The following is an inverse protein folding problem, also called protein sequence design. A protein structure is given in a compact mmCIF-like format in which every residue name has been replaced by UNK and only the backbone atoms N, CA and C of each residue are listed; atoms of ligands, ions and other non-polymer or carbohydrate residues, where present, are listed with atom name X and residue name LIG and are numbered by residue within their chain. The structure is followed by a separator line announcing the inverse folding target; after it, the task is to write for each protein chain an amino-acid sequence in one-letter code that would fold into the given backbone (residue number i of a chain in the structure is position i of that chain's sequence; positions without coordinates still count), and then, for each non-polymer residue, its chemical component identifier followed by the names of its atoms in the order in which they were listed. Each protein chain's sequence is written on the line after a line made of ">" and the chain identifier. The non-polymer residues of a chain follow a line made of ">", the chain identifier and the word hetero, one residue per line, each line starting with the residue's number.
data_IF_328769321458
#
_entry.id   IF_328769321458
#
_cell.length_a   1.000
_cell.length_b   1.000
_cell.length_c   1.000
_cell.angle_alpha   90.00
_cell.angle_beta   90.00
_cell.angle_gamma   90.00
#
_symmetry.space_group_name_H-M   'P 1'
#
loop_
_entity.id
_entity.type
_entity.pdbx_description
1 polymer ?
#
# COMPACT_ATOMS: atom_id res chain seq x y z
N UNK A 1 -18.58 20.52 -45.10
CA UNK A 1 -17.67 21.79 -44.77
C UNK A 1 -17.86 22.09 -43.54
N UNK A 2 -17.17 22.12 -42.33
CA UNK A 2 -17.43 22.40 -40.81
C UNK A 2 -15.97 22.36 -40.59
N UNK A 3 -15.06 23.72 -39.96
CA UNK A 3 -13.96 23.73 -39.72
C UNK A 3 -13.81 23.13 -38.43
N UNK A 4 -12.51 22.74 -38.10
CA UNK A 4 -11.77 22.18 -36.67
C UNK A 4 -10.85 23.26 -36.42
N UNK A 5 -10.77 23.52 -34.79
CA UNK A 5 -10.35 24.23 -34.35
C UNK A 5 -8.67 23.36 -34.07
N UNK A 6 -7.95 24.17 -34.26
CA UNK A 6 -6.18 24.09 -34.11
C UNK A 6 -6.57 24.61 -32.57
N UNK A 7 -5.79 23.62 -31.64
CA UNK A 7 -4.95 24.22 -30.76
C UNK A 7 -3.78 24.49 -30.90
N UNK A 8 -3.23 25.48 -30.33
CA UNK A 8 -1.65 26.32 -30.38
C UNK A 8 -1.03 25.46 -29.48
N UNK A 9 0.22 25.08 -29.31
CA UNK A 9 0.43 24.30 -27.86
C UNK A 9 1.94 26.05 -27.71
N UNK A 10 1.33 26.86 -26.60
CA UNK A 10 2.72 27.77 -26.25
C UNK A 10 3.98 26.60 -25.39
N UNK A 11 4.68 26.74 -26.18
CA UNK A 11 5.74 25.96 -25.17
C UNK A 11 7.03 27.79 -24.96
N UNK A 12 6.82 27.75 -23.57
CA UNK A 12 7.75 28.92 -22.69
C UNK A 12 8.84 27.75 -22.07
N UNK A 13 10.06 28.00 -22.86
CA UNK A 13 11.30 27.97 -21.88
C UNK A 13 11.21 28.81 -20.76
N UNK A 14 11.34 28.01 -19.68
CA UNK A 14 12.58 28.61 -18.68
C UNK A 14 13.55 27.67 -17.58
N UNK A 15 14.64 28.52 -17.07
CA UNK A 15 15.64 27.75 -17.07
C UNK A 15 15.75 27.35 -15.52
N UNK A 16 16.83 26.90 -15.52
CA UNK A 16 17.63 25.27 -14.64
C UNK A 16 17.38 26.40 -13.73
N UNK A 17 17.64 25.87 -11.95
CA UNK A 17 17.94 26.23 -10.65
C UNK A 17 16.42 25.55 -9.78
N UNK A 18 17.21 24.97 -8.94
CA UNK A 18 16.66 25.14 -6.98
C UNK A 18 16.21 23.57 -7.55
N UNK A 19 16.70 22.78 -6.72
CA UNK A 19 16.25 21.55 -6.18
C UNK A 19 14.95 21.55 -4.57
N UNK A 20 13.90 22.09 -4.90
CA UNK A 20 13.17 22.22 -4.31
C UNK A 20 12.79 21.36 -3.20
N UNK A 21 12.97 21.31 -2.28
CA UNK A 21 12.86 20.54 -0.90
C UNK A 21 11.04 20.28 -0.29
N UNK A 22 10.91 19.87 -1.27
CA UNK A 22 9.07 19.26 -0.76
C UNK A 22 9.08 18.31 0.62
N UNK A 23 8.79 19.43 1.18
CA UNK A 23 8.38 18.54 2.89
C UNK A 23 6.89 19.03 2.74
N UNK A 24 6.68 17.51 3.00
CA UNK A 24 5.26 17.11 2.65
C UNK A 24 4.17 17.80 3.84
N UNK A 25 3.51 17.95 4.12
CA UNK A 25 2.43 19.57 4.75
C UNK A 25 2.21 18.52 5.78
N UNK A 26 2.15 17.29 6.19
CA UNK A 26 1.74 15.93 6.66
C UNK A 26 2.60 15.60 7.98
N UNK A 27 3.94 16.12 7.38
CA UNK A 27 4.92 15.93 8.40
C UNK A 27 5.03 16.96 9.41
N UNK A 28 4.72 17.85 9.53
CA UNK A 28 4.92 19.19 10.19
C UNK A 28 3.10 19.13 11.32
N UNK A 29 1.86 18.34 10.92
CA UNK A 29 1.02 17.51 11.60
C UNK A 29 1.37 16.95 13.10
N UNK A 30 2.61 16.14 12.04
CA UNK A 30 2.92 14.84 12.65
C UNK A 30 4.03 15.04 14.32
N UNK A 31 4.66 16.45 13.85
CA UNK A 31 5.14 16.64 14.84
C UNK A 31 4.98 17.27 16.01
N UNK A 32 4.12 17.78 15.76
CA UNK A 32 2.66 18.91 17.05
C UNK A 32 1.81 17.69 18.07
N UNK A 33 2.10 16.64 17.39
CA UNK A 33 0.80 15.60 18.56
C UNK A 33 1.13 14.83 19.01
N UNK A 34 2.81 14.15 19.42
CA UNK A 34 3.61 13.30 19.85
C UNK A 34 4.09 13.58 20.99
N UNK A 35 3.50 14.43 21.37
CA UNK A 35 4.11 15.40 22.90
C UNK A 35 2.73 15.39 23.75
N UNK A 36 2.37 13.77 24.09
CA UNK A 36 1.64 13.78 25.85
C UNK A 36 0.82 12.10 25.37
N UNK A 37 1.60 11.28 26.38
CA UNK A 37 0.77 10.08 26.75
C UNK A 37 2.00 9.53 27.38
N UNK A 38 2.59 9.89 29.07
CA UNK A 38 3.28 9.13 29.59
C UNK A 38 1.99 7.95 30.15
N UNK A 39 1.69 7.01 30.43
CA UNK A 39 1.62 6.02 30.71
C UNK A 39 2.75 5.65 32.18
N UNK A 40 1.92 6.22 33.13
CA UNK A 40 2.77 5.35 34.32
C UNK A 40 2.54 4.31 34.62
N UNK A 41 2.81 2.86 34.05
CA UNK A 41 2.57 1.91 34.59
C UNK A 41 3.74 0.93 35.30
N UNK A 42 3.24 -0.34 36.39
CA UNK A 42 3.84 -0.39 37.60
C UNK A 42 5.51 -1.30 36.84
N UNK A 43 6.23 -1.34 37.05
CA UNK A 43 7.56 -2.21 37.05
C UNK A 43 7.19 -3.57 37.84
N UNK A 44 6.27 -4.49 36.88
CA UNK A 44 6.83 -5.85 36.97
C UNK A 44 8.01 -6.52 36.20
N UNK A 45 8.97 -7.08 36.95
CA UNK A 45 10.49 -7.55 36.09
C UNK A 45 9.72 -9.03 36.20
N UNK A 46 9.60 -9.22 34.20
CA UNK A 46 10.31 -10.37 33.34
C UNK A 46 10.44 -9.44 32.06
N UNK A 47 11.19 -9.32 31.94
CA UNK A 47 11.95 -8.46 30.42
C UNK A 47 11.82 -9.52 29.37
N UNK A 48 10.54 -9.69 28.62
CA UNK A 48 10.44 -10.60 27.44
C UNK A 48 10.61 -9.49 26.78
N UNK A 49 11.13 -9.49 25.98
CA UNK A 49 11.36 -8.41 24.45
C UNK A 49 9.90 -8.52 24.19
N UNK A 50 9.46 -7.77 23.92
CA UNK A 50 8.18 -7.22 23.30
C UNK A 50 8.77 -7.54 21.36
N UNK A 51 7.62 -8.75 20.85
CA UNK A 51 8.52 -8.48 19.40
C UNK A 51 7.89 -7.77 18.77
N UNK A 52 8.75 -7.61 17.67
CA UNK A 52 8.65 -6.25 16.71
C UNK A 52 7.11 -6.64 16.32
N UNK A 53 6.65 -5.47 16.42
CA UNK A 53 5.11 -5.22 15.63
C UNK A 53 5.44 -4.25 14.33
N UNK A 54 4.62 -4.39 13.48
CA UNK A 54 4.19 -4.19 12.02
C UNK A 54 2.65 -3.55 11.62
N UNK A 55 2.32 -2.74 11.62
CA UNK A 55 0.74 -2.32 10.92
C UNK A 55 1.28 -2.51 9.50
N UNK A 56 0.35 -3.12 8.91
CA UNK A 56 0.19 -3.23 7.38
C UNK A 56 -1.04 -2.95 7.30
N UNK A 57 -1.62 -1.64 5.87
CA UNK A 57 -2.54 -1.56 5.77
C UNK A 57 -2.78 -1.72 4.05
N UNK A 58 -3.88 -2.42 3.98
CA UNK A 58 -4.49 -2.69 2.36
C UNK A 58 -5.35 -1.76 2.35
N UNK A 59 -5.23 -1.66 0.35
CA UNK A 59 -5.65 -0.64 -0.43
C UNK A 59 -6.17 -1.27 -1.26
N UNK A 60 -6.83 -0.72 -2.34
CA UNK A 60 -7.20 -0.86 -3.97
C UNK A 60 -8.97 -1.07 -3.85
N UNK A 61 -9.33 -1.34 -4.87
CA UNK A 61 -10.88 -1.30 -5.72
C UNK A 61 -11.92 -2.44 -4.70
N UNK A 62 -12.75 -2.08 -4.43
CA UNK A 62 -13.91 -3.23 -4.26
C UNK A 62 -13.81 -4.67 -4.81
N UNK A 63 -13.73 -5.50 -4.40
CA UNK A 63 -13.54 -6.93 -5.51
C UNK A 63 -12.28 -7.39 -5.83
N UNK A 64 -11.01 -6.31 -5.51
CA UNK A 64 -9.69 -6.84 -6.54
C UNK A 64 -8.96 -8.09 -5.79
N UNK A 65 -9.52 -8.28 -4.55
CA UNK A 65 -8.60 -9.92 -4.05
C UNK A 65 -8.02 -9.39 -2.64
N UNK A 66 -8.52 -8.12 -2.04
CA UNK A 66 -7.95 -7.70 -0.66
C UNK A 66 -7.96 -8.25 0.54
N UNK A 67 -8.64 -8.69 0.77
CA UNK A 67 -9.30 -9.40 1.63
C UNK A 67 -9.49 -11.16 1.66
N UNK A 68 -9.56 -11.29 -0.05
CA UNK A 68 -9.11 -13.13 -0.18
C UNK A 68 -7.22 -13.14 0.60
N UNK A 69 -6.44 -12.13 -0.45
CA UNK A 69 -5.03 -11.90 0.02
C UNK A 69 -4.95 -12.35 1.75
N UNK A 70 -5.83 -11.17 2.77
CA UNK A 70 -5.63 -11.66 3.90
C UNK A 70 -6.36 -12.54 4.69
N UNK A 71 -7.25 -13.19 4.18
CA UNK A 71 -8.17 -14.17 4.94
C UNK A 71 -7.36 -15.72 4.40
N UNK A 72 -6.84 -15.94 3.37
CA UNK A 72 -5.66 -17.16 3.02
C UNK A 72 -4.63 -16.70 3.60
N UNK A 73 -4.06 -15.94 3.86
CA UNK A 73 -2.72 -15.51 4.78
C UNK A 73 -3.17 -15.95 6.13
N UNK A 74 -3.97 -15.14 6.62
CA UNK A 74 -4.07 -15.40 8.11
C UNK A 74 -4.94 -16.78 8.74
N UNK A 75 -6.00 -16.82 8.08
CA UNK A 75 -6.76 -18.17 8.49
C UNK A 75 -6.09 -19.43 7.49
N UNK A 76 -5.91 -19.07 6.49
CA UNK A 76 -5.28 -20.26 5.28
C UNK A 76 -6.34 -20.70 4.41
N UNK A 77 -7.74 -19.71 5.36
CA UNK A 77 -8.87 -20.44 4.07
C UNK A 77 -9.09 -19.21 2.99
N UNK A 78 -9.94 -19.69 1.62
CA UNK A 78 -10.24 -18.84 0.71
C UNK A 78 -11.76 -18.89 0.62
N UNK A 79 -11.90 -17.10 0.93
CA UNK A 79 -13.60 -16.82 0.73
C UNK A 79 -14.22 -17.20 -0.62
N UNK A 80 -15.04 -18.19 -0.16
CA UNK A 80 -15.99 -18.48 -1.82
C UNK A 80 -16.78 -17.70 -1.91
N UNK A 81 -17.25 -17.18 -1.29
CA UNK A 81 -18.49 -16.23 -1.39
C UNK A 81 -17.70 -14.69 -1.45
N UNK A 82 -17.89 -13.63 -2.30
CA UNK A 82 -17.58 -12.24 -2.12
C UNK A 82 -18.33 -11.50 -0.86
N UNK A 83 -17.92 -11.22 0.10
CA UNK A 83 -19.14 -10.32 0.80
C UNK A 83 -17.81 -8.97 0.92
N UNK A 84 -18.81 -7.61 1.10
CA UNK A 84 -17.87 -6.35 0.73
C UNK A 84 -17.35 -6.42 2.15
N UNK A 85 -15.93 -5.83 2.67
CA UNK A 85 -15.57 -6.00 3.87
C UNK A 85 -15.55 -3.96 4.32
N UNK A 86 -15.89 -3.85 5.22
CA UNK A 86 -16.44 -2.44 5.56
C UNK A 86 -14.76 -1.94 6.24
N UNK A 87 -14.40 -3.02 7.37
CA UNK A 87 -12.68 -2.95 8.02
C UNK A 87 -13.09 -3.93 8.63
N UNK A 88 -11.96 -4.81 8.57
CA UNK A 88 -11.20 -5.96 9.61
C UNK A 88 -9.88 -5.64 10.12
N UNK A 89 -9.50 -6.40 10.93
CA UNK A 89 -8.15 -6.40 11.89
C UNK A 89 -7.89 -8.20 11.85
N UNK A 90 -6.55 -8.64 11.18
CA UNK A 90 -6.15 -9.68 10.89
C UNK A 90 -4.62 -9.30 11.85
N UNK A 91 -4.51 -10.46 12.80
CA UNK A 91 -3.51 -10.33 13.46
C UNK A 91 -2.69 -12.03 13.33
N UNK A 92 -1.40 -11.99 12.78
CA UNK A 92 -0.54 -13.04 12.67
C UNK A 92 0.63 -12.84 12.69
N UNK A 93 1.63 -13.99 12.85
CA UNK A 93 3.41 -13.72 12.39
C UNK A 93 4.19 -14.15 11.36
N UNK A 94 4.70 -13.53 11.32
CA UNK A 94 6.11 -13.97 10.24
C UNK A 94 7.37 -14.00 10.70
N UNK A 95 7.75 -14.88 10.63
CA UNK A 95 9.61 -15.35 10.32
C UNK A 95 10.32 -14.76 9.92
N UNK A 96 11.00 -13.40 10.04
CA UNK A 96 12.23 -13.01 9.37
C UNK A 96 13.54 -12.37 10.44
N UNK A 97 14.58 -13.04 9.82
CA UNK A 97 16.06 -12.71 10.67
C UNK A 97 15.68 -13.71 11.96
N UNK A 98 15.06 -14.54 12.11
CA UNK A 98 15.26 -15.56 13.14
C UNK A 98 14.60 -15.08 14.42
N UNK A 99 13.40 -13.89 13.97
CA UNK A 99 12.77 -13.37 15.04
C UNK A 99 11.37 -13.65 14.32
N UNK A 100 10.31 -13.48 15.35
CA UNK A 100 9.02 -13.30 15.23
C UNK A 100 8.76 -12.34 14.66
N UNK A 101 7.95 -11.86 13.95
CA UNK A 101 7.12 -10.08 14.01
C UNK A 101 5.35 -10.30 13.96
N UNK A 102 4.81 -9.69 14.81
CA UNK A 102 3.40 -9.57 14.77
C UNK A 102 3.38 -8.78 13.63
N UNK A 103 2.07 -9.14 12.82
CA UNK A 103 1.87 -8.38 11.66
C UNK A 103 0.52 -7.82 11.82
N UNK A 104 -0.03 -6.65 12.18
CA UNK A 104 -1.34 -6.72 12.47
C UNK A 104 -1.97 -5.77 10.97
N UNK A 105 -2.61 -6.57 10.24
CA UNK A 105 -2.96 -6.23 8.96
C UNK A 105 -4.12 -5.63 8.90
N UNK A 106 -4.86 -4.32 8.28
CA UNK A 106 -5.83 -3.72 8.06
C UNK A 106 -6.60 -3.97 6.71
N UNK A 107 -7.67 -4.94 6.60
CA UNK A 107 -8.68 -4.88 5.42
C UNK A 107 -9.66 -3.20 5.57
N UNK A 108 -9.40 -2.84 3.91
CA UNK A 108 -10.12 -1.82 4.06
C UNK A 108 -11.15 -1.48 2.73
N UNK A 109 -12.10 -0.88 3.46
CA UNK A 109 -13.24 -0.94 2.16
C UNK A 109 -12.90 -0.07 0.55
N UNK A 110 -12.73 -1.21 -0.62
CA UNK A 110 -12.64 -0.11 -1.15
C UNK A 110 -13.35 0.89 -2.30
N UNK A 111 -14.98 0.83 -1.72
CA UNK A 111 -16.06 1.08 -1.84
C UNK A 111 -15.86 3.15 -1.66
N UNK A 112 -16.41 3.91 -2.70
CA UNK A 112 -16.32 5.23 -2.39
C UNK A 112 -16.88 5.86 -1.26
N UNK A 113 -17.97 4.99 -0.67
CA UNK A 113 -18.77 5.29 0.52
C UNK A 113 -17.71 5.55 2.39
N UNK A 114 -16.77 4.79 1.36
CA UNK A 114 -15.76 4.76 2.85
C UNK A 114 -14.91 5.35 2.81
N UNK A 115 -14.60 6.74 1.69
CA UNK A 115 -13.36 7.21 1.50
C UNK A 115 -13.40 8.34 2.78
N UNK A 116 -14.41 8.53 2.96
CA UNK A 116 -13.69 9.87 4.58
C UNK A 116 -13.46 8.76 5.91
N UNK A 117 -14.03 7.50 5.99
CA UNK A 117 -13.85 6.70 6.90
C UNK A 117 -12.16 6.02 7.02
N UNK A 118 -11.64 5.47 5.63
CA UNK A 118 -10.97 4.55 5.28
C UNK A 118 -9.38 5.44 5.90
N UNK A 119 -8.96 6.80 5.81
CA UNK A 119 -7.91 8.00 6.51
C UNK A 119 -7.86 7.30 7.72
N UNK A 120 -8.76 6.74 8.37
CA UNK A 120 -8.19 6.27 9.97
C UNK A 120 -7.65 4.99 10.10
N UNK A 121 -7.84 4.39 9.17
CA UNK A 121 -6.81 2.93 9.07
C UNK A 121 -5.17 3.34 8.67
N UNK A 122 -4.88 4.71 8.18
CA UNK A 122 -3.72 5.20 7.74
C UNK A 122 -2.95 5.19 9.18
N UNK A 123 -3.62 6.15 10.38
CA UNK A 123 -2.64 5.97 11.17
C UNK A 123 -1.35 5.32 11.81
N UNK A 124 -0.50 5.73 11.86
CA UNK A 124 1.09 4.26 12.22
C UNK A 124 0.83 3.42 11.47
N UNK A 125 0.91 3.49 10.19
CA UNK A 125 0.97 2.62 9.06
C UNK A 125 2.62 2.15 9.29
N UNK A 126 3.15 1.32 8.64
CA UNK A 126 4.37 1.10 8.78
C UNK A 126 4.39 0.77 7.23
N UNK A 127 3.43 -0.14 6.47
CA UNK A 127 3.60 -0.20 4.98
C UNK A 127 2.30 -0.19 4.77
N UNK A 128 2.23 -0.27 3.26
CA UNK A 128 0.78 0.14 2.50
C UNK A 128 0.95 -0.96 1.84
N UNK A 129 -0.26 -1.48 1.23
CA UNK A 129 -0.32 -2.62 0.01
C UNK A 129 -1.09 -1.56 -0.72
N UNK A 130 -1.01 -1.57 -2.21
CA UNK A 130 -2.01 -1.51 -3.12
C UNK A 130 -2.30 -2.60 -3.93
N UNK A 131 -3.21 -3.04 -3.82
CA UNK A 131 -4.16 -3.68 -4.67
C UNK A 131 -5.05 -3.51 -6.00
N UNK A 132 -4.55 -4.08 -6.60
CA UNK A 132 -5.12 -4.10 -8.17
C UNK A 132 -5.91 -6.05 -8.69
N UNK A 133 -6.79 -6.05 -9.17
CA UNK A 133 -7.26 -7.32 -10.01
C UNK A 133 -6.72 -6.94 -11.68
N UNK A 134 -5.47 -8.21 -11.83
CA UNK A 134 -5.29 -8.30 -13.25
C UNK A 134 -5.50 -8.53 -14.40
N UNK A 135 -7.03 -8.82 -14.39
CA UNK A 135 -8.17 -8.53 -14.89
C UNK A 135 -8.98 -7.61 -15.24
N UNK A 136 -9.29 -6.41 -14.45
CA UNK A 136 -9.76 -5.41 -14.04
C UNK A 136 -8.91 -4.11 -14.65
N UNK A 137 -9.09 -3.48 -15.78
CA UNK A 137 -7.96 -2.14 -16.42
C UNK A 137 -8.39 -1.51 -15.56
N UNK A 138 -9.65 -1.23 -15.34
CA UNK A 138 -10.48 -0.34 -14.02
C UNK A 138 -9.50 0.01 -13.07
N UNK A 139 -9.52 -1.59 -12.27
CA UNK A 139 -8.27 -1.40 -10.93
C UNK A 139 -7.21 -1.20 -11.28
N UNK A 140 -7.04 -1.25 -12.05
CA UNK A 140 -5.20 -0.88 -12.22
C UNK A 140 -5.18 0.64 -13.02
N UNK A 141 -6.06 1.24 -13.90
CA UNK A 141 -6.13 2.22 -13.76
C UNK A 141 -6.54 3.29 -12.11
N UNK A 142 -7.10 2.81 -11.12
CA UNK A 142 -7.39 3.23 -10.09
C UNK A 142 -6.28 3.18 -9.89
N UNK A 143 -4.96 2.20 -9.70
CA UNK A 143 -3.66 2.52 -8.77
C UNK A 143 -3.01 3.90 -8.96
N UNK A 144 -3.33 4.64 -10.01
CA UNK A 144 -2.45 5.69 -10.22
C UNK A 144 -3.33 6.88 -9.93
N UNK A 145 -4.63 6.78 -10.20
CA UNK A 145 -5.60 8.39 -10.21
C UNK A 145 -6.28 7.80 -8.46
N UNK A 146 -6.74 7.26 -8.11
CA UNK A 146 -7.01 7.18 -6.45
C UNK A 146 -5.89 6.75 -5.23
N UNK A 147 -6.08 5.55 -5.59
CA UNK A 147 -5.06 4.50 -4.71
C UNK A 147 -3.76 5.38 -4.33
N UNK A 148 -2.95 5.40 -4.99
CA UNK A 148 -1.58 6.15 -4.92
C UNK A 148 -1.79 7.45 -4.32
N UNK A 149 -2.48 8.25 -5.16
CA UNK A 149 -2.64 10.61 -4.67
C UNK A 149 -3.09 9.63 -2.88
N UNK A 150 -3.88 9.00 -2.41
CA UNK A 150 -4.36 9.05 -1.58
C UNK A 150 -3.51 8.25 -0.15
N UNK A 151 -2.53 7.39 -0.42
CA UNK A 151 -1.58 7.01 0.24
C UNK A 151 -0.56 8.06 0.51
N UNK A 152 0.27 8.33 -0.78
CA UNK A 152 0.93 9.09 -0.64
C UNK A 152 0.63 10.53 0.32
N UNK A 153 -0.82 11.05 0.40
CA UNK A 153 -0.75 11.88 1.58
C UNK A 153 -0.91 12.02 2.76
N UNK A 154 -1.51 10.85 2.87
CA UNK A 154 -1.86 10.14 4.19
C UNK A 154 -1.08 9.71 4.97
N UNK A 155 -0.04 8.94 4.27
CA UNK A 155 1.31 7.90 4.30
C UNK A 155 2.52 8.41 3.61
N UNK A 156 2.81 9.86 3.47
CA UNK A 156 3.89 10.39 3.43
C UNK A 156 5.32 9.70 3.99
N UNK A 157 6.05 8.70 3.27
CA UNK A 157 6.98 8.37 3.71
C UNK A 157 7.36 6.87 3.66
N UNK A 158 6.25 6.48 4.04
CA UNK A 158 5.82 5.11 4.61
C UNK A 158 5.93 4.14 3.01
N UNK A 159 6.63 3.32 2.90
CA UNK A 159 6.90 2.82 2.10
C UNK A 159 5.75 1.54 1.64
N UNK A 160 5.68 1.70 0.33
CA UNK A 160 4.58 1.16 -0.27
C UNK A 160 4.94 -0.31 -1.17
N UNK A 161 4.16 -1.37 -1.90
CA UNK A 161 4.03 -2.22 -2.44
C UNK A 161 2.79 -2.46 -3.04
N UNK A 162 3.22 -2.73 -4.97
CA UNK A 162 1.85 -2.65 -5.84
C UNK A 162 1.72 -4.29 -5.92
N UNK A 163 0.86 -4.46 -5.57
CA UNK A 163 -0.03 -6.07 -5.49
C UNK A 163 -0.78 -6.36 -6.58
N UNK A 164 -0.52 -6.80 -7.58
CA UNK A 164 -1.75 -7.57 -8.60
C UNK A 164 -2.18 -8.79 -8.04
N UNK A 165 -3.19 -9.18 -8.05
CA UNK A 165 -4.01 -10.27 -8.03
C UNK A 165 -4.76 -10.94 -8.76
N UNK A 166 -5.19 -12.15 -8.47
CA UNK A 166 -6.21 -13.00 -9.11
C UNK A 166 -5.47 -13.30 -10.56
N UNK A 167 -4.07 -13.52 -10.38
CA UNK A 167 -3.11 -14.09 -11.53
C UNK A 167 -4.02 -15.02 -12.02
N UNK A 168 -4.59 -15.87 -11.54
CA UNK A 168 -5.07 -17.91 -11.85
C UNK A 168 -5.89 -16.95 -12.98
N UNK A 169 -6.87 -15.93 -13.38
CA UNK A 169 -7.88 -15.68 -13.74
C UNK A 169 -7.43 -14.90 -15.84
N UNK A 170 -5.60 -14.56 -15.46
CA UNK A 170 -5.41 -14.58 -16.76
C UNK A 170 -5.66 -15.54 -17.73
N UNK A 171 -5.71 -16.99 -17.38
CA UNK A 171 -6.45 -17.59 -18.49
C UNK A 171 -7.57 -18.49 -18.77
N UNK A 172 -8.57 -17.44 -17.77
CA UNK A 172 -9.66 -17.28 -17.93
C UNK A 172 -10.30 -16.98 -19.18
N UNK A 173 -10.45 -17.80 -20.27
CA UNK A 173 -11.13 -17.99 -21.48
C UNK A 173 -12.49 -16.98 -21.86
N UNK A 174 -13.02 -17.14 -20.86
CA UNK A 174 -14.65 -16.28 -20.51
C UNK A 174 -13.80 -14.71 -20.42
N UNK A 175 -13.37 -14.41 -19.15
CA UNK A 175 -12.85 -13.06 -18.89
C UNK A 175 -12.37 -12.85 -19.84
N UNK A 176 -11.34 -13.30 -20.22
CA UNK A 176 -10.90 -12.70 -21.60
C UNK A 176 -11.74 -12.21 -22.90
N UNK A 177 -12.56 -13.44 -23.24
CA UNK A 177 -13.62 -12.36 -24.44
C UNK A 177 -14.05 -11.58 -23.56
N UNK A 178 -14.74 -11.50 -22.93
CA UNK A 178 -15.03 -10.19 -22.27
C UNK A 178 -14.38 -8.87 -22.18
N UNK A 179 -13.03 -9.09 -22.34
CA UNK A 179 -12.40 -7.78 -22.02
C UNK A 179 -12.30 -7.83 -23.39
N UNK A 180 -11.58 -8.62 -24.48
CA UNK A 180 -11.42 -8.23 -25.56
C UNK A 180 -12.73 -7.32 -26.59
N UNK A 181 -13.77 -8.21 -26.23
CA UNK A 181 -14.88 -7.28 -26.73
C UNK A 181 -15.10 -5.81 -26.46
N UNK A 182 -14.32 -5.64 -25.43
CA UNK A 182 -14.34 -4.11 -25.23
C UNK A 182 -12.82 -3.55 -25.64
N UNK A 183 -12.21 -4.23 -26.42
CA UNK A 183 -11.00 -3.61 -26.99
C UNK A 183 -10.08 -3.79 -25.54
N UNK A 184 -9.79 -4.28 -24.36
CA UNK A 184 -8.97 -4.44 -23.57
C UNK A 184 -8.51 -6.10 -23.35
N UNK A 185 -7.48 -5.78 -22.48
CA UNK A 185 -6.95 -7.17 -21.95
C UNK A 185 -6.45 -7.19 -20.60
N UNK A 186 -6.12 -8.36 -20.01
CA UNK A 186 -5.47 -8.66 -18.83
C UNK A 186 -4.37 -7.93 -18.86
N UNK A 187 -3.96 -7.14 -17.33
CA UNK A 187 -2.67 -6.42 -17.01
C UNK A 187 -1.71 -7.14 -16.87
N UNK A 188 -0.13 -6.98 -18.21
CA UNK A 188 1.18 -7.85 -18.25
C UNK A 188 1.49 -7.29 -16.76
N UNK A 189 2.56 -8.10 -16.54
CA UNK A 189 3.85 -7.95 -15.37
C UNK A 189 4.51 -6.53 -15.70
N UNK A 190 4.79 -6.25 -17.05
CA UNK A 190 5.92 -5.51 -17.19
C UNK A 190 4.72 -4.05 -17.37
N UNK A 191 3.77 -4.22 -17.48
CA UNK A 191 2.98 -2.93 -16.83
C UNK A 191 3.02 -2.49 -15.19
N UNK A 192 2.31 -3.72 -14.41
CA UNK A 192 2.75 -3.68 -12.97
C UNK A 192 3.91 -2.80 -12.63
N UNK A 193 5.11 -3.68 -13.13
CA UNK A 193 6.43 -2.95 -13.24
C UNK A 193 6.81 -1.51 -13.12
N UNK A 194 6.12 -1.00 -14.54
CA UNK A 194 5.92 0.59 -14.89
C UNK A 194 5.49 1.20 -13.88
N UNK A 195 3.94 0.86 -13.75
CA UNK A 195 3.52 1.44 -12.55
C UNK A 195 4.12 1.78 -11.32
N UNK A 196 5.06 0.77 -10.74
CA UNK A 196 5.40 0.53 -9.70
C UNK A 196 6.20 1.37 -9.47
N UNK A 197 7.16 1.59 -10.83
CA UNK A 197 8.26 2.93 -10.82
C UNK A 197 7.63 4.34 -11.13
N UNK A 198 6.39 4.71 -11.41
CA UNK A 198 5.90 5.50 -11.29
C UNK A 198 5.24 5.97 -9.80
N UNK A 199 5.17 5.39 -9.29
CA UNK A 199 4.86 5.25 -8.02
C UNK A 199 5.74 5.32 -7.12
N UNK A 200 6.89 5.42 -7.40
CA UNK A 200 8.06 5.40 -6.60
C UNK A 200 7.78 4.26 -5.36
N UNK A 201 7.33 3.25 -5.79
CA UNK A 201 7.01 2.16 -4.70
C UNK A 201 8.49 1.16 -4.80
N UNK A 202 8.38 0.54 -3.08
CA UNK A 202 9.68 -0.72 -3.23
C UNK A 202 9.44 -1.95 -3.86
N UNK A 203 8.03 -2.28 -4.76
CA UNK A 203 8.08 -3.65 -5.02
C UNK A 203 7.06 -3.63 -5.88
N UNK A 204 6.81 -4.59 -6.67
CA UNK A 204 5.58 -4.72 -7.22
C UNK A 204 5.56 -6.74 -7.19
N UNK A 205 4.49 -7.32 -6.88
CA UNK A 205 4.67 -8.84 -6.74
C UNK A 205 3.09 -9.39 -7.20
N UNK A 206 2.86 -9.98 -8.04
CA UNK A 206 1.52 -10.62 -8.19
C UNK A 206 1.04 -12.19 -7.72
N UNK A 207 0.07 -12.05 -6.97
CA UNK A 207 -0.16 -13.72 -6.28
C UNK A 207 -1.80 -14.67 -7.11
N UNK A 208 -2.26 -15.31 -6.56
CA UNK A 208 -3.49 -15.87 -6.29
C UNK A 208 -3.49 -16.31 -4.93
N UNK A 209 -4.87 -15.54 -4.04
CA UNK A 209 -5.12 -16.34 -3.17
C UNK A 209 -6.02 -17.39 -3.34
N UNK A 210 -6.50 -18.06 -4.53
CA UNK A 210 -7.26 -19.31 -4.64
C UNK A 210 -6.36 -19.85 -4.98
N UNK A 211 -5.18 -20.10 -5.43
CA UNK A 211 -3.93 -21.13 -4.73
C UNK A 211 -3.01 -20.72 -4.38
N UNK A 212 -3.36 -20.18 -3.54
CA UNK A 212 -1.65 -19.39 -1.98
C UNK A 212 -1.15 -19.42 -3.17
N UNK A 213 -0.72 -18.83 -4.25
CA UNK A 213 0.82 -18.46 -5.02
C UNK A 213 1.37 -17.21 -4.46
N UNK A 214 2.72 -17.28 -3.94
CA UNK A 214 3.24 -15.82 -3.55
C UNK A 214 2.33 -15.45 -2.38
N UNK A 215 1.49 -15.80 -1.57
CA UNK A 215 0.54 -15.00 -1.20
C UNK A 215 1.74 -15.09 0.23
N UNK A 216 2.66 -15.77 0.88
CA UNK A 216 3.83 -15.79 2.11
C UNK A 216 4.65 -14.40 1.68
N UNK A 217 5.42 -14.86 0.53
CA UNK A 217 6.35 -14.06 -0.16
C UNK A 217 5.94 -12.53 0.10
N UNK A 218 4.39 -11.86 -0.69
CA UNK A 218 4.22 -10.74 -0.19
C UNK A 218 4.05 -10.66 1.40
N UNK A 219 3.84 -10.98 2.18
CA UNK A 219 4.30 -10.50 3.67
C UNK A 219 5.65 -10.93 4.42
N UNK A 220 5.87 -11.44 3.72
CA UNK A 220 7.71 -11.51 3.61
C UNK A 220 8.37 -10.24 3.33
N UNK A 221 8.26 -10.18 1.94
CA UNK A 221 8.71 -9.09 1.67
C UNK A 221 7.77 -7.69 2.46
N UNK A 222 6.88 -7.55 2.64
CA UNK A 222 6.19 -6.46 3.83
C UNK A 222 6.77 -6.30 4.79
N UNK A 223 6.78 -7.49 5.71
CA UNK A 223 7.56 -7.01 7.12
C UNK A 223 9.30 -6.96 6.87
N UNK A 224 9.89 -7.19 5.71
CA UNK A 224 11.44 -6.77 5.36
C UNK A 224 11.06 -5.08 5.34
N UNK A 225 10.52 -4.64 4.29
CA UNK A 225 10.25 -3.01 3.92
C UNK A 225 9.61 -2.54 5.25
N UNK A 226 8.70 -2.68 5.83
CA UNK A 226 8.33 -1.85 7.04
C UNK A 226 9.33 -2.01 7.96
N UNK A 227 9.72 -3.15 8.76
CA UNK A 227 11.23 -2.68 9.29
C UNK A 227 11.76 -1.96 8.90
N UNK A 228 12.60 -1.77 7.82
CA UNK A 228 13.48 -1.09 6.75
C UNK A 228 13.16 0.23 7.21
N UNK A 229 11.32 0.47 6.89
CA UNK A 229 11.15 1.76 7.30
C UNK A 229 10.88 2.54 7.98
N UNK A 230 10.68 1.48 9.50
CA UNK A 230 11.26 2.05 10.96
C UNK A 230 12.45 2.41 11.38
N UNK A 231 13.67 1.20 10.65
CA UNK A 231 14.76 1.69 10.80
C UNK A 231 15.28 3.00 10.36
N UNK A 232 14.49 3.23 8.63
CA UNK A 232 15.08 4.87 8.34
C UNK A 232 14.75 5.81 9.38
N UNK A 233 13.14 5.78 9.43
CA UNK A 233 12.74 6.82 10.20
C UNK A 233 13.32 7.00 11.96
N UNK A 234 13.62 6.28 12.19
CA UNK A 234 14.12 6.48 13.57
C UNK A 234 15.92 6.84 13.21
N UNK A 235 16.70 6.59 12.01
CA UNK A 235 17.76 7.04 12.07
C UNK A 235 17.37 8.86 11.53
N UNK A 236 16.81 8.86 10.81
CA UNK A 236 16.15 10.43 10.46
C UNK A 236 16.09 11.34 11.46
N UNK A 237 15.28 10.58 12.41
CA UNK A 237 14.76 11.36 14.00
C UNK A 237 15.98 11.58 14.82
N UNK A 238 16.89 11.06 14.88
CA UNK A 238 18.45 11.08 15.70
C UNK A 238 19.13 11.97 15.09
N UNK A 239 19.24 12.07 13.33
CA UNK A 239 19.73 13.33 12.76
C UNK A 239 19.27 14.66 12.97
N UNK A 240 17.80 14.79 13.09
CA UNK A 240 17.30 15.92 13.14
C UNK A 240 17.55 16.17 14.66
N UNK A 241 17.68 15.75 15.86
CA UNK A 241 17.73 15.70 17.53
C UNK A 241 18.96 16.67 17.60
N UNK A 242 20.41 16.68 16.57
CA UNK A 242 21.33 16.39 17.30
C UNK A 242 22.05 18.23 16.57
N UNK A 243 20.90 18.72 15.80
CA UNK A 243 21.16 20.55 15.21
C UNK A 243 20.41 21.49 15.81
N UNK A 244 19.98 20.84 17.26
CA UNK A 244 18.89 21.67 17.88
C UNK A 244 19.91 22.73 19.49
N UNK A 245 21.36 22.31 19.34
CA UNK A 245 22.23 23.19 20.35
C UNK A 245 23.51 23.70 19.68
N UNK A 246 23.36 24.72 19.26
CA UNK A 246 24.14 25.92 18.44
C UNK A 246 23.54 26.98 18.78
#
# INVERSE_FOLDING_TARGET
>A
MVPTPVVTACVRHLGAGAADDHRCPALALWFLRGRNMTHNGSADGHGKRRGEELKIVIVGDGGCGKTSLLMVYAKGDFPEKYAPSVFEKYMTTVKYGGREIILNLYDTAGQEDYDRLRPLSYQNANLVLICYDVTSPTSFDNVLIKWYPEVNHFCCGVPTILIGCKTDLRKDKERNRKLWALGQAPITYIQGEETKQQMNSELYLECSAKYRENVEDIFREAAKRGLAGIRRARKARKKSGSCALL
#
